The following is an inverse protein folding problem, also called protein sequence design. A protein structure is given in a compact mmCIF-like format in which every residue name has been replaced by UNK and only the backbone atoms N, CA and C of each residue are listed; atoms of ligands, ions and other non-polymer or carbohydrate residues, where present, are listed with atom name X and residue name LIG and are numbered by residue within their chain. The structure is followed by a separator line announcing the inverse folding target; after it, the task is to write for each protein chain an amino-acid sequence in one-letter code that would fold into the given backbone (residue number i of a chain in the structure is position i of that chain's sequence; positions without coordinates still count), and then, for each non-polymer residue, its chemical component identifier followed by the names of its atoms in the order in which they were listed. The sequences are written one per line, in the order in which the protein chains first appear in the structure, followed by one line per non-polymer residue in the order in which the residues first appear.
data_IF_105967087791
#
_entry.id   IF_105967087791
#
_cell.length_a   1.000
_cell.length_b   1.000
_cell.length_c   1.000
_cell.angle_alpha   90.00
_cell.angle_beta   90.00
_cell.angle_gamma   90.00
#
_symmetry.space_group_name_H-M   'P 1'
#
loop_
_entity.id
_entity.type
_entity.pdbx_description
1 polymer ?
#
# COMPACT_ATOMS: atom_id res chain seq x y z
N UNK A 1 -34.72 -3.85 7.93
CA UNK A 1 -35.01 -3.87 7.18
C UNK A 1 -33.65 -3.52 6.98
N UNK A 2 -33.02 -3.06 7.00
CA UNK A 2 -31.96 -2.93 7.16
C UNK A 2 -31.04 -3.45 7.86
N UNK A 3 -31.29 -4.60 7.92
CA UNK A 3 -30.36 -5.84 8.59
C UNK A 3 -29.66 -6.50 8.13
N UNK A 4 -30.32 -6.86 6.59
CA UNK A 4 -28.83 -8.08 6.07
C UNK A 4 -28.10 -7.00 5.26
N UNK A 5 -28.39 -5.39 5.56
CA UNK A 5 -26.79 -4.57 5.49
C UNK A 5 -26.00 -4.74 6.48
N UNK A 6 -26.22 -5.27 7.56
CA UNK A 6 -25.05 -5.66 8.46
C UNK A 6 -24.40 -6.70 8.11
N UNK A 7 -25.16 -7.56 7.69
CA UNK A 7 -24.40 -8.92 7.68
C UNK A 7 -23.07 -8.56 6.52
N UNK A 8 -23.83 -8.00 5.42
CA UNK A 8 -22.72 -7.99 4.31
C UNK A 8 -21.64 -7.22 4.70
N UNK A 9 -21.56 -6.14 5.93
CA UNK A 9 -20.92 -5.58 6.67
C UNK A 9 -19.95 -6.50 6.97
N UNK A 10 -20.29 -7.48 8.18
CA UNK A 10 -19.54 -8.49 8.45
C UNK A 10 -18.82 -8.90 7.97
N UNK A 11 -18.98 -9.65 6.59
CA UNK A 11 -18.21 -10.22 5.88
C UNK A 11 -17.86 -9.85 5.41
N UNK A 12 -17.52 -8.20 5.04
CA UNK A 12 -16.36 -7.85 4.14
C UNK A 12 -15.33 -7.64 5.14
N UNK A 13 -15.51 -6.85 6.52
CA UNK A 13 -14.32 -7.09 7.56
C UNK A 13 -13.90 -8.38 7.67
N UNK A 14 -14.41 -9.48 7.70
CA UNK A 14 -13.42 -10.93 7.75
C UNK A 14 -12.28 -10.80 6.12
N UNK A 15 -12.77 -10.23 4.84
CA UNK A 15 -12.15 -10.42 3.65
C UNK A 15 -10.98 -9.26 3.86
N UNK A 16 -11.03 -8.63 4.53
CA UNK A 16 -9.97 -7.24 4.41
C UNK A 16 -8.76 -7.71 4.91
N UNK A 17 -8.77 -8.53 6.06
CA UNK A 17 -7.47 -9.03 6.29
C UNK A 17 -6.60 -9.79 5.60
N UNK A 18 -7.21 -10.34 4.38
CA UNK A 18 -6.53 -10.68 3.21
C UNK A 18 -6.46 -10.24 2.08
N UNK A 19 -6.14 -8.85 2.47
CA UNK A 19 -6.33 -8.50 0.86
C UNK A 19 -4.98 -7.94 -0.14
N UNK A 20 -4.98 -8.64 -0.86
CA UNK A 20 -3.46 -8.09 -1.48
C UNK A 20 -3.85 -6.83 -1.93
N UNK A 21 -2.70 -6.72 -2.46
CA UNK A 21 -2.29 -5.55 -3.12
C UNK A 21 -1.16 -5.83 -3.92
N UNK A 22 -1.11 -5.13 -5.84
CA UNK A 22 -0.01 -5.47 -6.31
C UNK A 22 1.15 -3.94 -6.32
N UNK A 23 1.95 -4.25 -6.78
CA UNK A 23 3.01 -2.94 -6.63
C UNK A 23 2.28 -1.85 -6.88
N UNK A 24 1.96 -1.39 -8.40
CA UNK A 24 1.02 -0.40 -9.14
C UNK A 24 0.33 0.00 -8.35
N UNK A 25 -0.58 -0.90 -7.57
CA UNK A 25 -1.78 -0.14 -6.71
C UNK A 25 -1.13 0.46 -5.23
N UNK A 26 0.18 -0.35 -4.66
CA UNK A 26 0.56 0.77 -3.59
C UNK A 26 1.39 2.19 -3.88
N UNK A 27 1.72 1.96 -5.10
CA UNK A 27 2.60 3.46 -5.44
C UNK A 27 1.43 4.02 -6.03
N UNK A 28 0.11 4.05 -6.63
CA UNK A 28 -0.73 4.80 -6.77
C UNK A 28 -1.28 5.49 -5.06
N UNK A 29 -1.22 4.84 -3.64
CA UNK A 29 -1.76 4.79 -3.28
C UNK A 29 -0.23 6.23 -2.24
N UNK A 30 0.72 5.37 -2.89
CA UNK A 30 2.16 6.47 -2.09
C UNK A 30 1.75 7.55 -2.79
N UNK A 31 1.31 8.04 -4.11
CA UNK A 31 0.96 9.43 -4.73
C UNK A 31 -0.32 9.98 -4.05
N UNK A 32 -0.73 9.38 -4.30
CA UNK A 32 -1.88 10.01 -3.50
C UNK A 32 -1.89 10.62 -2.64
N UNK A 33 -0.58 10.04 -1.34
CA UNK A 33 -0.21 10.53 -0.27
C UNK A 33 0.89 11.68 -0.42
N UNK A 34 1.10 12.36 -1.47
CA UNK A 34 1.86 13.29 -1.66
C UNK A 34 3.71 12.43 -1.92
N UNK A 35 3.32 11.17 -1.70
CA UNK A 35 4.91 10.87 -2.21
C UNK A 35 5.14 10.97 -3.57
N UNK A 36 6.66 11.46 -3.91
CA UNK A 36 7.26 11.27 -5.21
C UNK A 36 8.43 10.44 -5.38
N UNK A 37 8.32 9.86 -6.60
CA UNK A 37 9.73 8.80 -7.19
C UNK A 37 10.90 10.00 -7.40
N UNK A 38 11.95 9.65 -6.53
CA UNK A 38 12.89 9.88 -6.94
C UNK A 38 14.63 9.00 -7.38
N UNK A 39 14.02 8.19 -7.05
CA UNK A 39 15.07 7.25 -7.96
C UNK A 39 15.04 6.15 -7.99
N UNK A 40 15.36 5.88 -9.03
CA UNK A 40 14.53 4.17 -9.63
C UNK A 40 16.00 3.36 -9.45
N UNK A 41 16.37 1.98 -9.21
CA UNK A 41 17.60 1.59 -9.78
C UNK A 41 16.80 -0.08 -9.74
N UNK A 42 17.27 -0.47 -11.00
CA UNK A 42 16.55 -1.96 -11.23
C UNK A 42 14.77 -1.78 -11.32
N UNK A 43 14.39 -2.95 -10.28
CA UNK A 43 13.04 -2.98 -9.79
C UNK A 43 12.61 -2.22 -8.44
N UNK A 44 13.89 -1.18 -7.94
CA UNK A 44 13.65 -0.70 -6.65
C UNK A 44 13.28 0.80 -6.73
N UNK A 45 12.55 1.43 -6.66
CA UNK A 45 11.87 2.60 -6.64
C UNK A 45 11.97 3.21 -5.57
N UNK A 46 12.49 4.35 -5.65
CA UNK A 46 12.53 4.62 -3.81
C UNK A 46 11.94 6.25 -4.17
N UNK A 47 10.69 6.32 -2.80
CA UNK A 47 9.92 7.68 -3.12
C UNK A 47 10.04 9.10 -1.62
N UNK A 48 9.80 9.85 -1.87
CA UNK A 48 10.13 10.78 -0.63
C UNK A 48 8.81 11.51 -0.63
N UNK A 49 8.82 12.53 0.20
CA UNK A 49 7.47 13.09 0.79
C UNK A 49 8.03 14.79 1.05
N UNK A 50 7.39 15.67 0.75
CA UNK A 50 8.05 17.21 1.09
C UNK A 50 7.63 17.37 2.60
N UNK A 51 6.85 16.54 3.23
CA UNK A 51 6.62 17.00 4.76
C UNK A 51 6.71 15.58 5.18
N UNK A 52 6.86 14.68 5.19
CA UNK A 52 7.13 13.59 5.48
C UNK A 52 8.84 12.98 6.07
N UNK A 53 9.27 12.70 6.82
CA UNK A 53 10.32 11.96 6.77
C UNK A 53 10.97 11.10 5.92
N UNK A 54 12.57 10.86 5.71
CA UNK A 54 12.36 9.31 5.27
C UNK A 54 12.10 8.81 3.56
N UNK A 55 12.36 8.00 3.51
CA UNK A 55 12.27 6.90 2.58
C UNK A 55 11.23 6.03 2.52
N UNK A 56 10.58 6.04 1.19
CA UNK A 56 9.61 4.73 0.84
C UNK A 56 10.68 3.86 -0.04
N UNK A 57 10.78 2.84 -0.07
CA UNK A 57 11.36 2.41 -0.91
C UNK A 57 10.35 0.78 -1.33
N UNK A 58 9.88 0.74 -2.73
CA UNK A 58 9.17 -0.10 -3.42
C UNK A 58 10.20 -1.35 -4.48
N UNK A 59 10.18 -2.50 -3.83
CA UNK A 59 10.73 -3.22 -4.71
C UNK A 59 9.90 -4.06 -5.76
N UNK A 60 10.13 -4.74 -6.78
CA UNK A 60 9.37 -5.87 -7.44
C UNK A 60 8.74 -5.14 -9.21
N UNK A 61 8.08 -5.33 -9.63
CA UNK A 61 7.38 -5.63 -11.27
C UNK A 61 6.19 -5.25 -10.58
N UNK A 62 5.37 -3.88 -11.52
CA UNK A 62 4.14 -3.14 -10.98
C UNK A 62 3.33 -4.18 -10.93
N UNK A 63 2.98 -5.61 -11.64
CA UNK A 63 2.23 -6.39 -11.54
C UNK A 63 2.11 -7.09 -10.17
N UNK A 64 3.25 -7.45 -9.75
CA UNK A 64 3.64 -8.57 -8.87
C UNK A 64 2.70 -7.90 -7.36
N UNK A 65 2.62 -9.08 -6.90
CA UNK A 65 1.43 -8.82 -5.77
C UNK A 65 2.67 -8.94 -4.73
N UNK A 66 2.34 -7.67 -3.84
CA UNK A 66 3.36 -7.60 -2.28
C UNK A 66 3.00 -8.70 -1.44
N UNK A 67 4.06 -9.73 -0.41
CA UNK A 67 3.49 -9.96 0.61
C UNK A 67 3.14 -9.34 1.99
N UNK A 68 2.67 -9.85 2.42
CA UNK A 68 1.94 -9.05 3.53
C UNK A 68 3.42 -8.47 4.51
N UNK A 69 4.54 -9.36 4.55
CA UNK A 69 5.61 -8.49 4.98
C UNK A 69 5.98 -7.59 4.66
N UNK A 70 6.26 -7.66 3.17
CA UNK A 70 6.46 -6.17 2.82
C UNK A 70 5.28 -5.01 2.71
N UNK A 71 3.81 -5.52 2.52
CA UNK A 71 3.22 -4.29 2.86
C UNK A 71 3.56 -3.98 4.15
N UNK A 72 3.82 -4.66 5.34
CA UNK A 72 3.70 -3.86 6.30
C UNK A 72 5.18 -3.15 6.59
N UNK A 73 6.01 -3.48 5.80
CA UNK A 73 7.27 -2.23 6.15
C UNK A 73 6.59 -1.44 5.44
N UNK A 74 6.27 -1.33 4.10
CA UNK A 74 5.85 -0.13 3.41
C UNK A 74 4.85 0.79 4.18
N UNK A 75 3.92 0.56 4.51
CA UNK A 75 3.11 1.08 5.85
C UNK A 75 3.97 1.82 6.84
N UNK A 76 4.90 0.87 7.06
CA UNK A 76 5.37 1.76 7.89
C UNK A 76 6.42 2.73 7.61
N UNK A 77 7.18 2.77 6.56
CA UNK A 77 7.85 3.82 5.81
C UNK A 77 7.25 4.46 5.64
N UNK A 78 6.04 5.15 4.82
CA UNK A 78 4.92 5.66 4.73
C UNK A 78 4.41 6.31 5.73
N UNK A 79 4.17 6.04 7.10
CA UNK A 79 3.74 6.88 7.98
C UNK A 79 2.40 6.53 8.10
N UNK A 80 2.20 5.71 7.79
CA UNK A 80 0.91 5.08 7.73
C UNK A 80 0.17 3.82 8.87
N UNK A 81 1.43 3.75 9.84
CA UNK A 81 0.88 2.83 10.88
C UNK A 81 1.81 3.04 11.75
#
# INVERSE_FOLDING_TARGET
MQNGILFITFASTLSINMKAYKVIEVIKMLEADGWGLVATKGDHRQYKHPQKKGKVTIRGHKNEVLSQFLLNSIWKQAGWK
#
